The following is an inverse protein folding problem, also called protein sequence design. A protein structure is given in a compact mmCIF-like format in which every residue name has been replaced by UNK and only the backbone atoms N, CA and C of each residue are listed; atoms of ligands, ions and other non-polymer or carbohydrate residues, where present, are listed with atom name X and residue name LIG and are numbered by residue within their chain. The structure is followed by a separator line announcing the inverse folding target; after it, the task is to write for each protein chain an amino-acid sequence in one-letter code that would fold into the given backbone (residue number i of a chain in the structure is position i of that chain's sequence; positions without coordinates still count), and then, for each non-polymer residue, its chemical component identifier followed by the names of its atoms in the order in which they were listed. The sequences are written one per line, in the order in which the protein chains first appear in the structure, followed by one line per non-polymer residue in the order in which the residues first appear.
data_IF_492446353337
#
_entry.id   IF_492446353337
#
_cell.length_a   1.000
_cell.length_b   1.000
_cell.length_c   1.000
_cell.angle_alpha   90.00
_cell.angle_beta   90.00
_cell.angle_gamma   90.00
#
_symmetry.space_group_name_H-M   'P 1'
#
loop_
_entity.id
_entity.type
_entity.pdbx_description
1 polymer ?
#
# COMPACT_ATOMS: atom_id res chain seq x y z
N UNK A 1 13.66 12.80 -3.71
CA UNK A 1 13.59 11.91 -2.42
C UNK A 1 13.72 10.84 -2.14
N UNK A 2 14.07 10.59 -0.94
CA UNK A 2 14.89 8.92 -0.75
C UNK A 2 13.71 8.09 -0.42
N UNK A 3 14.17 7.00 -0.77
CA UNK A 3 13.33 6.06 -0.44
C UNK A 3 13.68 5.60 1.47
N UNK A 4 12.74 5.17 1.76
CA UNK A 4 12.99 4.01 3.39
C UNK A 4 12.88 2.96 3.31
N UNK A 5 13.52 2.39 3.18
CA UNK A 5 13.10 0.65 3.55
C UNK A 5 12.90 0.10 4.29
N UNK A 6 11.48 -0.92 4.41
CA UNK A 6 10.90 -1.29 5.94
C UNK A 6 11.45 -2.61 5.77
N UNK A 7 12.86 -2.70 7.22
CA UNK A 7 13.03 -3.96 7.66
C UNK A 7 12.77 -4.33 9.03
N UNK A 8 11.69 -4.12 9.50
CA UNK A 8 11.65 -4.46 11.09
C UNK A 8 10.50 -3.21 11.67
N UNK A 9 9.94 -4.26 12.47
CA UNK A 9 9.02 -3.54 13.30
C UNK A 9 9.10 -1.69 13.46
N UNK A 10 10.06 -1.43 14.13
CA UNK A 10 10.17 -0.52 14.57
C UNK A 10 10.25 0.43 13.26
N UNK A 11 10.80 -0.02 11.63
CA UNK A 11 10.35 0.68 10.81
C UNK A 11 8.63 0.76 10.64
N UNK A 12 7.92 0.15 10.36
CA UNK A 12 6.47 0.05 10.04
C UNK A 12 6.24 1.10 11.29
N UNK A 13 6.16 0.90 12.37
CA UNK A 13 5.68 2.00 13.41
C UNK A 13 5.86 3.20 12.98
N UNK A 14 6.94 3.54 12.87
CA UNK A 14 7.79 5.08 12.25
C UNK A 14 6.80 5.42 10.55
N UNK A 15 6.67 4.82 10.31
CA UNK A 15 5.90 5.20 8.98
C UNK A 15 4.18 5.46 9.49
N UNK A 16 3.39 4.29 10.41
CA UNK A 16 2.05 4.48 10.94
C UNK A 16 1.96 5.86 11.56
N UNK A 17 2.99 6.09 12.51
CA UNK A 17 3.07 7.47 13.31
C UNK A 17 3.30 8.48 12.46
N UNK A 18 4.13 9.02 11.75
CA UNK A 18 4.69 10.03 10.77
C UNK A 18 2.85 10.02 9.91
N UNK A 19 2.69 9.28 9.27
CA UNK A 19 1.43 9.48 8.46
C UNK A 19 0.23 9.44 9.10
N UNK A 20 0.01 9.16 10.97
CA UNK A 20 -0.84 9.47 11.66
C UNK A 20 -2.11 8.38 11.56
N UNK A 21 -1.44 7.26 11.05
CA UNK A 21 -2.17 6.00 10.64
C UNK A 21 -2.51 6.26 9.38
N UNK A 22 -2.75 7.42 8.52
CA UNK A 22 -3.65 7.50 7.57
C UNK A 22 -4.59 8.00 7.73
N UNK A 23 -4.94 8.77 8.40
CA UNK A 23 -6.02 9.40 8.80
C UNK A 23 -6.44 10.96 8.49
N UNK A 24 -7.58 10.42 7.90
CA UNK A 24 -7.90 11.99 6.73
C UNK A 24 -6.72 11.98 5.47
N UNK A 25 -6.65 10.70 4.85
CA UNK A 25 -5.64 10.54 3.65
C UNK A 25 -6.93 10.28 2.27
N UNK A 26 -6.50 10.36 1.37
CA UNK A 26 -6.97 9.72 0.21
C UNK A 26 -5.88 9.20 -0.61
N UNK A 27 -6.53 7.77 -1.27
CA UNK A 27 -5.41 6.98 -2.31
C UNK A 27 -5.70 8.19 -3.65
N UNK A 28 -4.85 9.11 -4.21
CA UNK A 28 -5.14 9.62 -5.19
C UNK A 28 -4.33 8.98 -6.73
N UNK A 29 -3.30 8.06 -6.30
CA UNK A 29 -2.77 7.47 -7.64
C UNK A 29 -2.55 5.98 -7.08
N UNK A 30 -2.34 5.08 -8.14
CA UNK A 30 -2.25 3.77 -7.63
C UNK A 30 -1.25 3.67 -9.51
N UNK A 31 -0.53 2.76 -9.40
CA UNK A 31 0.80 2.13 -10.50
C UNK A 31 0.85 0.37 -10.05
N UNK A 32 0.24 -0.19 -11.26
CA UNK A 32 0.80 -1.33 -10.94
C UNK A 32 1.53 -2.08 -12.44
N UNK A 33 3.12 -2.29 -11.98
CA UNK A 33 3.69 -2.73 -12.96
C UNK A 33 4.12 -4.54 -12.96
N UNK A 34 3.43 -5.45 -13.62
CA UNK A 34 3.92 -6.39 -13.30
C UNK A 34 5.16 -7.12 -14.05
N UNK A 35 5.81 -6.55 -14.69
CA UNK A 35 6.90 -6.40 -15.14
C UNK A 35 7.44 -7.33 -16.61
N UNK A 36 6.11 -8.15 -16.77
CA UNK A 36 5.45 -9.06 -17.97
C UNK A 36 5.86 -8.06 -19.02
N UNK A 37 6.53 -8.53 -19.81
CA UNK A 37 6.25 -7.95 -21.30
C UNK A 37 6.48 -9.24 -22.60
N UNK A 38 6.08 -8.34 -23.76
CA UNK A 38 6.08 -9.00 -25.20
C UNK A 38 7.31 -8.17 -25.90
N UNK A 39 8.14 -8.76 -26.31
CA UNK A 39 8.85 -8.09 -27.57
C UNK A 39 8.53 -8.00 -28.84
N UNK A 40 9.61 -7.12 -29.31
CA UNK A 40 9.25 -6.90 -30.86
C UNK A 40 9.03 -8.05 -31.50
N UNK A 41 9.71 -9.35 -31.06
CA UNK A 41 9.54 -11.17 -31.54
C UNK A 41 8.28 -11.61 -31.43
N UNK A 42 7.63 -10.65 -30.51
CA UNK A 42 6.69 -11.63 -30.12
C UNK A 42 7.00 -12.50 -28.93
N UNK A 43 7.76 -12.43 -28.42
CA UNK A 43 8.52 -13.72 -27.17
C UNK A 43 7.71 -12.47 -26.24
N UNK A 44 7.67 -13.70 -25.31
CA UNK A 44 7.00 -13.10 -23.63
C UNK A 44 8.32 -13.16 -22.84
N UNK A 45 8.19 -11.94 -21.89
CA UNK A 45 9.05 -11.96 -20.94
C UNK A 45 8.43 -12.02 -19.27
N UNK A 46 8.50 -13.10 -18.51
CA UNK A 46 7.88 -13.22 -17.24
C UNK A 46 8.67 -12.86 -15.79
N UNK A 47 9.08 -11.16 -15.73
CA UNK A 47 9.64 -11.15 -14.66
C UNK A 47 9.02 -11.39 -13.37
N UNK A 48 7.52 -10.90 -13.65
CA UNK A 48 6.96 -10.94 -11.92
C UNK A 48 7.36 -10.19 -11.24
N UNK A 49 7.93 -9.20 -10.99
CA UNK A 49 8.02 -7.91 -10.09
C UNK A 49 7.00 -7.48 -9.72
N UNK A 50 5.78 -7.46 -10.25
CA UNK A 50 4.45 -7.05 -9.26
C UNK A 50 4.89 -5.78 -8.82
N UNK A 51 5.37 -5.16 -9.06
CA UNK A 51 5.36 -3.48 -8.34
C UNK A 51 4.28 -2.67 -8.18
N UNK A 52 3.69 -2.44 -7.11
CA UNK A 52 2.20 -1.67 -6.68
C UNK A 52 2.95 -0.22 -6.77
N UNK A 53 2.81 0.90 -6.86
CA UNK A 53 2.95 2.18 -6.41
C UNK A 53 2.00 3.04 -6.26
N UNK A 54 1.54 3.58 -5.31
CA UNK A 54 0.34 3.78 -4.15
C UNK A 54 0.45 5.49 -3.55
N UNK A 55 0.33 6.34 -4.00
CA UNK A 55 0.24 7.82 -3.87
C UNK A 55 -0.97 8.07 -2.83
N UNK A 56 -0.63 8.72 -1.59
CA UNK A 56 -1.36 9.18 -0.50
C UNK A 56 -1.67 10.61 -0.36
N UNK A 57 -2.29 11.52 -0.39
CA UNK A 57 -2.45 12.56 0.37
C UNK A 57 -3.26 12.74 1.25
N UNK A 58 -3.05 13.65 2.20
CA UNK A 58 -3.91 14.36 3.58
C UNK A 58 -4.13 15.43 4.17
N UNK A 59 -4.90 15.91 4.46
CA UNK A 59 -5.57 17.24 4.73
C UNK A 59 -4.63 18.01 5.72
N UNK A 60 -4.40 19.38 6.12
CA UNK A 60 -3.95 20.19 6.88
C UNK A 60 -2.65 19.81 7.68
N UNK A 61 -2.00 18.30 7.15
CA UNK A 61 -0.58 18.12 7.82
C UNK A 61 0.39 17.48 6.93
N UNK A 62 1.41 17.93 7.52
CA UNK A 62 3.03 17.84 6.87
C UNK A 62 3.35 16.18 7.51
N UNK A 63 4.30 15.77 6.66
CA UNK A 63 3.85 16.02 5.14
C UNK A 63 2.58 15.02 4.69
N UNK A 64 2.04 16.17 3.72
CA UNK A 64 0.86 16.08 3.17
C UNK A 64 1.14 14.57 2.37
N UNK A 65 1.99 14.12 1.21
CA UNK A 65 1.72 13.56 0.46
C UNK A 65 3.03 11.99 0.18
N UNK A 66 2.91 11.25 0.60
CA UNK A 66 3.80 9.53 0.73
C UNK A 66 3.51 9.30 -0.77
N UNK A 67 4.18 8.01 -0.91
CA UNK A 67 4.23 7.09 -1.88
C UNK A 67 4.59 5.87 -0.65
N UNK A 68 4.20 4.64 -0.86
CA UNK A 68 4.26 3.42 -0.92
C UNK A 68 5.11 2.41 -2.31
N UNK A 69 5.90 1.96 -2.09
CA UNK A 69 6.63 1.10 -3.22
C UNK A 69 6.14 -0.58 -2.54
N UNK A 70 5.46 -1.53 -2.82
CA UNK A 70 5.26 -2.55 -2.48
C UNK A 70 5.89 -3.59 -4.05
N UNK A 71 7.31 -4.13 -3.51
CA UNK A 71 7.13 -5.07 -4.25
C UNK A 71 7.03 -6.57 -4.00
N UNK A 72 6.56 -7.01 -5.59
CA UNK A 72 6.57 -8.94 -5.60
C UNK A 72 5.21 -8.68 -4.63
N UNK A 73 3.79 -7.91 -5.21
CA UNK A 73 2.59 -7.83 -4.65
C UNK A 73 1.67 -9.50 -4.92
N UNK A 74 1.60 -9.68 -4.18
CA UNK A 74 0.58 -10.85 -4.17
C UNK A 74 -1.16 -11.03 -3.84
N UNK A 75 -1.89 -9.20 -3.09
CA UNK A 75 -3.22 -9.63 -3.04
C UNK A 75 -3.49 -7.72 -3.42
N UNK A 76 -4.19 -7.63 -4.25
CA UNK A 76 -4.70 -5.89 -4.16
C UNK A 76 -6.63 -6.68 -3.91
N UNK A 77 -7.11 -5.47 -2.56
CA UNK A 77 -8.48 -5.79 -2.46
C UNK A 77 -8.87 -4.80 -1.72
N UNK A 78 -9.62 -3.46 -2.74
CA UNK A 78 -10.02 -2.08 -2.13
C UNK A 78 -11.19 -1.81 -2.64
N UNK A 79 -11.70 -0.80 -2.01
CA UNK A 79 -13.23 -0.44 -2.39
C UNK A 79 -12.84 1.00 -2.41
N UNK A 80 -13.76 1.32 -3.75
CA UNK A 80 -13.78 2.99 -4.06
C UNK A 80 -15.02 3.01 -4.10
N UNK A 81 -14.95 4.53 -2.84
CA UNK A 81 -15.88 5.50 -3.34
C UNK A 81 -16.72 6.05 -4.62
N UNK A 82 -17.88 5.86 -4.58
CA UNK A 82 -18.38 6.54 -5.54
C UNK A 82 -19.39 7.93 -5.44
N UNK A 83 -20.14 8.51 -5.99
CA UNK A 83 -21.25 9.82 -5.86
C UNK A 83 -21.83 9.52 -4.73
N UNK A 84 -22.45 7.90 -5.25
CA UNK A 84 -23.77 7.41 -4.08
C UNK A 84 -23.55 6.83 -3.18
N UNK A 85 -22.24 6.58 -2.83
CA UNK A 85 -21.50 5.45 -1.86
C UNK A 85 -20.76 6.60 -1.05
N UNK A 86 -20.71 7.79 -0.21
CA UNK A 86 -19.72 8.28 0.04
C UNK A 86 -18.61 7.72 1.86
N UNK A 87 -18.91 6.43 1.70
CA UNK A 87 -18.29 6.04 3.15
C UNK A 87 -16.76 5.59 3.22
N UNK A 88 -16.54 5.19 1.74
CA UNK A 88 -14.86 5.59 1.60
C UNK A 88 -14.80 6.95 0.80
N UNK A 89 -14.82 7.97 1.39
CA UNK A 89 -14.23 9.43 0.57
C UNK A 89 -12.86 9.43 0.77
N UNK A 90 -12.88 9.60 2.43
CA UNK A 90 -11.80 9.60 2.68
C UNK A 90 -11.58 8.22 3.89
N UNK A 91 -9.97 8.28 4.05
CA UNK A 91 -9.47 6.85 5.34
C UNK A 91 -9.67 7.47 6.69
N UNK A 92 -10.26 6.77 7.01
CA UNK A 92 -10.53 7.33 8.84
C UNK A 92 -9.28 6.19 9.90
N UNK A 93 -8.71 5.11 8.97
CA UNK A 93 -7.70 4.77 9.94
C UNK A 93 -7.16 3.72 8.61
N UNK A 94 -5.76 3.46 8.42
CA UNK A 94 -5.16 2.49 8.01
C UNK A 94 -3.46 2.14 8.60
N UNK A 95 -3.28 1.10 8.70
CA UNK A 95 -1.89 0.61 9.47
C UNK A 95 -1.40 0.05 7.84
N UNK A 96 0.45 -0.03 8.29
CA UNK A 96 1.16 -0.69 7.73
C UNK A 96 1.63 -2.14 9.04
N UNK A 97 1.53 -3.34 8.55
CA UNK A 97 2.25 -4.22 9.72
C UNK A 97 2.83 -5.43 8.82
N UNK A 98 3.49 -6.73 9.26
CA UNK A 98 3.54 -7.76 8.61
C UNK A 98 3.78 -8.37 9.67
N UNK A 99 3.44 -10.19 8.75
CA UNK A 99 4.13 -11.38 9.27
C UNK A 99 5.42 -12.18 9.14
N UNK A 100 5.60 -13.34 8.93
CA UNK A 100 7.19 -13.79 8.61
C UNK A 100 7.53 -14.12 7.44
N UNK A 101 6.60 -13.60 6.42
CA UNK A 101 6.74 -13.88 4.79
C UNK A 101 5.97 -12.43 3.93
N UNK A 102 5.32 -11.57 4.65
CA UNK A 102 4.60 -10.42 4.13
C UNK A 102 3.95 -9.12 4.80
N UNK A 103 4.04 -8.21 3.76
CA UNK A 103 4.17 -6.98 4.37
C UNK A 103 2.11 -6.84 4.13
N UNK A 104 1.50 -5.77 4.93
CA UNK A 104 0.00 -5.55 4.93
C UNK A 104 -0.03 -4.05 4.43
N UNK A 105 -0.93 -3.16 4.21
CA UNK A 105 -1.44 -2.30 4.58
C UNK A 105 -2.95 -2.37 4.39
N UNK A 106 -3.57 -2.06 5.04
CA UNK A 106 -5.13 -2.57 5.86
C UNK A 106 -5.60 -1.72 6.14
N UNK A 107 -7.21 -1.18 5.74
CA UNK A 107 -8.25 -0.42 6.32
C UNK A 107 -8.24 -1.04 8.12
N UNK A 108 -8.65 -2.35 8.25
CA UNK A 108 -9.19 -2.58 9.55
C UNK A 108 -8.10 -2.85 10.86
N UNK A 109 -8.38 -2.38 11.64
CA UNK A 109 -7.38 -1.60 12.84
C UNK A 109 -7.27 -3.32 13.03
N UNK A 110 -8.06 -3.95 13.61
CA UNK A 110 -7.62 -4.94 14.44
C UNK A 110 -6.95 -6.32 13.71
N UNK A 111 -6.76 -6.07 12.38
CA UNK A 111 -6.20 -6.95 11.78
C UNK A 111 -5.21 -7.75 12.41
N UNK A 112 -4.93 -9.10 11.85
CA UNK A 112 -3.89 -9.86 12.90
C UNK A 112 -3.19 -10.48 11.37
N UNK A 113 -2.12 -9.91 10.97
CA UNK A 113 -1.40 -10.33 10.09
C UNK A 113 -0.92 -11.74 9.98
N UNK A 114 -1.04 -12.98 11.19
CA UNK A 114 -0.76 -14.28 11.48
C UNK A 114 -1.60 -15.04 11.52
N UNK A 115 -2.68 -14.17 11.06
CA UNK A 115 -4.36 -15.22 11.25
C UNK A 115 -4.58 -15.18 9.66
N UNK A 116 -4.71 -16.11 8.85
CA UNK A 116 -5.02 -16.02 7.52
C UNK A 116 -6.39 -15.82 7.17
N UNK A 117 -7.30 -16.16 8.10
CA UNK A 117 -8.82 -15.88 7.94
C UNK A 117 -8.98 -14.27 7.88
N UNK A 118 -8.22 -13.37 8.65
CA UNK A 118 -8.33 -12.33 8.12
C UNK A 118 -8.00 -11.59 6.74
N UNK A 119 -7.62 -12.23 6.43
CA UNK A 119 -7.06 -12.01 4.81
C UNK A 119 -8.83 -12.05 3.75
N UNK A 120 -9.50 -12.52 4.55
CA UNK A 120 -11.24 -12.62 3.61
C UNK A 120 -11.78 -11.51 3.74
N UNK A 121 -11.83 -11.17 2.63
CA UNK A 121 -13.28 -9.44 2.83
C UNK A 121 -12.70 -8.63 3.88
N UNK A 122 -11.25 -8.29 3.86
CA UNK A 122 -10.65 -7.10 4.45
C UNK A 122 -10.17 -6.74 3.05
N UNK A 123 -10.19 -5.30 3.40
CA UNK A 123 -9.47 -4.36 1.95
C UNK A 123 -8.24 -4.32 2.53
N UNK A 124 -7.17 -4.66 1.63
CA UNK A 124 -5.95 -4.75 2.15
C UNK A 124 -4.75 -4.77 0.79
N UNK A 125 -3.54 -4.85 0.69
CA UNK A 125 -2.93 -4.95 0.03
C UNK A 125 -1.44 -5.91 1.03
N UNK A 126 -1.26 -6.65 -0.23
CA UNK A 126 -0.36 -7.79 0.52
C UNK A 126 0.94 -7.61 -0.45
N UNK A 127 2.31 -7.77 0.18
CA UNK A 127 3.38 -7.71 -0.88
C UNK A 127 4.70 -8.61 -0.10
N UNK A 128 5.64 -9.19 -0.43
CA UNK A 128 6.94 -9.22 -0.07
C UNK A 128 7.74 -8.19 0.45
N UNK A 129 7.69 -7.09 -0.30
CA UNK A 129 8.40 -6.35 0.31
C UNK A 129 7.71 -4.75 0.39
N UNK A 130 8.11 -3.62 0.71
CA UNK A 130 7.78 -2.24 1.06
C UNK A 130 8.81 -1.52 1.63
N UNK A 131 8.61 -0.45 0.76
CA UNK A 131 9.80 1.05 0.97
C UNK A 131 8.32 2.45 0.87
N UNK A 132 8.71 3.16 1.36
CA UNK A 132 8.09 4.10 1.43
C UNK A 132 9.15 5.88 1.23
N UNK A 133 8.54 6.39 0.64
CA UNK A 133 9.18 8.28 0.50
C UNK A 133 8.29 9.33 0.54
N UNK A 134 8.44 10.44 1.19
CA UNK A 134 7.47 11.28 1.35
C UNK A 134 7.25 12.10 -0.54
N UNK A 135 6.20 12.26 -0.75
CA UNK A 135 6.28 12.52 -2.28
C UNK A 135 6.41 14.11 -2.40
N UNK A 136 6.42 14.79 -3.74
CA UNK A 136 6.49 15.82 -4.45
C UNK A 136 5.44 15.84 -5.00
N UNK A 137 4.54 17.35 -4.65
CA UNK A 137 3.27 17.30 -5.07
C UNK A 137 3.50 18.21 -6.57
#
# INVERSE_FOLDING_TARGET
MEWHEIENDADLARLNELYGYFEDSFIVRMEYLSGDYVDSDLCGHMEQTNDLRVTFQRLDREPFSIELWFSHTKRISLFFANPQDKRLSDILFAKVCRNDSAFFWTLWEEFDPYNPEHLEGTALIEACGLKWRIAES
#
